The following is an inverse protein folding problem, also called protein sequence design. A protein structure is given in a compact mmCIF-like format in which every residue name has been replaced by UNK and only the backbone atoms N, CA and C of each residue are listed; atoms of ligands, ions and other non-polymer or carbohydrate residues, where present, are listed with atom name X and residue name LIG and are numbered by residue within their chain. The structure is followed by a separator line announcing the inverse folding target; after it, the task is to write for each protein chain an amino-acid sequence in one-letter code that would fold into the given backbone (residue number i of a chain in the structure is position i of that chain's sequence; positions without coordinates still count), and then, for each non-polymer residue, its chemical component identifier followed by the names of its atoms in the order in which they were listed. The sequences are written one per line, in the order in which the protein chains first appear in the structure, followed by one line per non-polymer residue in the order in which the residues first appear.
data_IF_016618780235
#
_entry.id   IF_016618780235
#
_cell.length_a   1.000
_cell.length_b   1.000
_cell.length_c   1.000
_cell.angle_alpha   90.00
_cell.angle_beta   90.00
_cell.angle_gamma   90.00
#
_symmetry.space_group_name_H-M   'P 1'
#
loop_
_entity.id
_entity.type
_entity.pdbx_description
1 polymer ?
#
# COMPACT_ATOMS: atom_id res chain seq x y z
N UNK A 1 11.05 -11.28 -19.67
CA UNK A 1 9.85 -11.52 -19.94
C UNK A 1 9.12 -10.82 -21.05
N UNK A 2 8.78 -9.40 -21.17
CA UNK A 2 8.53 -8.63 -22.17
C UNK A 2 9.09 -8.79 -23.00
N UNK A 3 10.57 -9.16 -23.38
CA UNK A 3 11.12 -9.30 -24.73
C UNK A 3 11.03 -10.85 -25.37
N UNK A 4 10.57 -12.03 -24.24
CA UNK A 4 10.12 -13.55 -24.50
C UNK A 4 8.34 -13.10 -25.20
N UNK A 5 7.53 -12.64 -24.69
CA UNK A 5 6.44 -12.60 -24.58
C UNK A 5 5.67 -11.69 -25.38
N UNK A 6 6.97 -10.87 -26.45
CA UNK A 6 6.45 -9.34 -27.71
C UNK A 6 5.58 -8.34 -27.08
N UNK A 7 5.15 -8.54 -25.68
CA UNK A 7 4.92 -7.82 -24.64
C UNK A 7 5.08 -6.30 -24.26
N UNK A 8 5.78 -5.26 -24.76
CA UNK A 8 6.81 -4.14 -24.40
C UNK A 8 5.50 -3.12 -23.89
N UNK A 9 4.57 -3.26 -24.86
CA UNK A 9 3.42 -2.03 -24.79
C UNK A 9 2.31 -2.60 -23.55
N UNK A 10 2.39 -3.78 -22.90
CA UNK A 10 1.39 -3.97 -21.96
C UNK A 10 2.29 -4.40 -20.85
N UNK A 11 3.86 -4.00 -20.73
CA UNK A 11 4.66 -4.59 -19.38
C UNK A 11 4.41 -3.93 -18.29
N UNK A 12 3.45 -2.51 -18.12
CA UNK A 12 3.62 -2.12 -17.33
C UNK A 12 1.67 -2.41 -16.69
N UNK A 13 1.10 -2.84 -17.26
CA UNK A 13 -0.18 -3.21 -17.18
C UNK A 13 -0.71 -4.26 -16.11
N UNK A 14 0.20 -5.50 -16.25
CA UNK A 14 -0.07 -6.19 -14.90
C UNK A 14 0.06 -5.58 -13.76
N UNK A 15 1.27 -4.68 -12.93
CA UNK A 15 1.32 -3.72 -12.00
C UNK A 15 0.15 -2.92 -11.69
N UNK A 16 -0.39 -2.13 -12.72
CA UNK A 16 -1.70 -1.29 -12.54
C UNK A 16 -2.98 -2.43 -12.06
N UNK A 17 -3.05 -3.35 -13.06
CA UNK A 17 -4.00 -4.55 -12.86
C UNK A 17 -4.42 -5.08 -11.81
N UNK A 18 -3.13 -5.66 -11.04
CA UNK A 18 -3.27 -6.22 -9.91
C UNK A 18 -3.56 -5.37 -8.48
N UNK A 19 -2.94 -4.21 -8.34
CA UNK A 19 -3.68 -2.97 -7.38
C UNK A 19 -5.09 -2.84 -7.88
N UNK A 20 -5.62 -2.43 -9.05
CA UNK A 20 -6.73 -2.21 -9.64
C UNK A 20 -8.00 -3.13 -8.80
N UNK A 21 -7.58 -4.73 -9.21
CA UNK A 21 -8.59 -5.85 -9.05
C UNK A 21 -8.49 -6.04 -7.35
N UNK A 22 -7.53 -5.29 -6.57
CA UNK A 22 -7.69 -5.98 -5.61
C UNK A 22 -8.39 -4.69 -4.65
N UNK A 23 -8.71 -3.28 -5.35
CA UNK A 23 -8.89 -2.00 -4.84
C UNK A 23 -10.47 -2.68 -4.86
N UNK A 24 -10.97 -3.24 -6.09
CA UNK A 24 -11.92 -3.43 -6.74
C UNK A 24 -12.85 -4.09 -5.61
N UNK A 25 -11.73 -5.57 -5.37
CA UNK A 25 -12.31 -6.82 -4.51
C UNK A 25 -12.49 -6.41 -3.18
N UNK A 26 -11.83 -5.64 -2.53
CA UNK A 26 -12.08 -4.88 -0.85
C UNK A 26 -13.21 -4.20 -0.74
N UNK A 27 -13.57 -3.91 -2.23
CA UNK A 27 -14.77 -2.87 -1.88
C UNK A 27 -16.80 -4.45 -1.88
N UNK A 28 -15.94 -6.06 -2.20
CA UNK A 28 -16.61 -6.76 -1.87
C UNK A 28 -16.48 -7.48 -0.71
N UNK A 29 -14.92 -7.39 0.17
CA UNK A 29 -14.72 -8.25 0.83
C UNK A 29 -15.60 -7.68 2.11
N UNK A 30 -16.39 -7.15 2.81
CA UNK A 30 -16.68 -6.95 4.20
C UNK A 30 -17.90 -7.32 3.82
N UNK A 31 -19.07 -7.19 3.07
CA UNK A 31 -20.19 -8.22 2.57
C UNK A 31 -19.81 -9.90 2.59
N UNK A 32 -18.73 -10.52 1.90
CA UNK A 32 -18.18 -12.00 1.89
C UNK A 32 -17.81 -11.93 3.30
N UNK A 33 -17.23 -11.26 4.15
CA UNK A 33 -16.48 -11.64 5.44
C UNK A 33 -18.06 -11.71 6.52
N UNK A 34 -18.69 -10.89 5.86
CA UNK A 34 -19.96 -11.03 7.26
C UNK A 34 -21.09 -12.04 7.04
N UNK A 35 -20.58 -12.90 5.81
CA UNK A 35 -21.81 -13.87 5.13
C UNK A 35 -21.17 -14.62 5.13
N UNK A 36 -19.86 -15.22 4.72
CA UNK A 36 -19.33 -16.69 4.97
C UNK A 36 -18.39 -17.32 5.38
N UNK A 37 -18.05 -18.06 6.01
CA UNK A 37 -17.40 -18.36 6.99
C UNK A 37 -16.27 -18.35 6.75
N UNK A 38 -15.17 -17.84 7.59
CA UNK A 38 -14.18 -17.45 7.53
C UNK A 38 -12.84 -18.48 7.00
N UNK A 39 -13.46 -19.70 6.94
CA UNK A 39 -12.02 -20.47 6.25
C UNK A 39 -12.52 -21.35 5.38
N UNK A 40 -13.89 -20.61 4.11
CA UNK A 40 -14.16 -20.61 3.10
C UNK A 40 -13.62 -19.71 2.24
N UNK A 41 -13.59 -18.63 3.21
CA UNK A 41 -13.41 -17.27 2.05
C UNK A 41 -11.62 -17.81 1.89
N UNK A 42 -11.03 -17.96 2.93
CA UNK A 42 -9.73 -18.41 3.05
C UNK A 42 -8.91 -19.03 2.01
N UNK A 43 -9.85 -19.98 2.03
CA UNK A 43 -9.80 -21.52 0.93
C UNK A 43 -9.81 -21.01 -0.33
N UNK A 44 -11.09 -20.01 -0.57
CA UNK A 44 -11.03 -19.67 -1.74
C UNK A 44 -10.34 -18.36 -2.60
N UNK A 45 -9.88 -17.38 -1.57
CA UNK A 45 -8.82 -16.87 -2.11
C UNK A 45 -7.43 -17.48 -2.35
N UNK A 46 -6.92 -18.72 -0.88
CA UNK A 46 -5.86 -19.46 -1.69
C UNK A 46 -5.94 -19.75 -3.22
N UNK A 47 -7.54 -20.45 -3.38
CA UNK A 47 -7.29 -21.23 -4.93
C UNK A 47 -7.35 -20.00 -6.08
N UNK A 48 -7.70 -19.17 -5.78
CA UNK A 48 -7.97 -17.81 -6.49
C UNK A 48 -6.91 -17.50 -6.87
N UNK A 49 -5.77 -17.07 -5.61
CA UNK A 49 -4.31 -16.68 -5.95
C UNK A 49 -3.16 -17.95 -6.46
N UNK A 50 -3.64 -19.25 -6.20
CA UNK A 50 -3.24 -20.67 -7.39
C UNK A 50 -3.24 -20.28 -8.02
N UNK A 51 -4.55 -20.47 -8.56
CA UNK A 51 -5.11 -20.19 -10.07
C UNK A 51 -4.35 -19.05 -10.99
N UNK A 52 -4.42 -17.93 -10.10
CA UNK A 52 -3.80 -16.59 -10.93
C UNK A 52 -2.33 -17.15 -10.82
N UNK A 53 -1.50 -17.61 -10.66
CA UNK A 53 -0.30 -17.67 -10.35
C UNK A 53 0.53 -18.74 -11.03
N UNK A 54 -0.53 -20.17 -11.29
CA UNK A 54 -0.32 -21.01 -12.52
C UNK A 54 -0.57 -20.41 -13.98
N UNK A 55 -1.69 -19.03 -14.00
CA UNK A 55 -2.12 -18.50 -15.18
C UNK A 55 -0.63 -17.66 -16.08
N UNK A 56 -0.45 -17.15 -14.77
CA UNK A 56 0.93 -16.32 -15.22
C UNK A 56 2.20 -17.08 -15.18
N UNK A 57 2.50 -17.86 -14.22
CA UNK A 57 3.39 -18.75 -14.78
C UNK A 57 3.54 -19.73 -16.37
N UNK A 58 2.51 -20.21 -16.83
CA UNK A 58 2.09 -21.05 -17.80
C UNK A 58 1.97 -19.93 -19.05
N UNK A 59 2.22 -18.41 -19.29
CA UNK A 59 1.70 -17.81 -19.99
C UNK A 59 2.32 -18.01 -21.40
N UNK A 60 1.82 -18.03 -22.48
CA UNK A 60 2.21 -17.98 -23.79
C UNK A 60 2.49 -17.03 -24.68
N UNK A 61 1.59 -15.63 -23.76
CA UNK A 61 1.80 -14.75 -24.13
C UNK A 61 0.94 -13.28 -22.71
N UNK A 62 1.82 -12.12 -23.01
CA UNK A 62 1.80 -11.32 -22.00
C UNK A 62 0.26 -10.79 -21.71
N UNK A 63 -0.90 -10.86 -21.96
CA UNK A 63 -2.64 -10.77 -21.89
C UNK A 63 -3.07 -12.51 -20.03
N UNK A 64 -2.15 -13.48 -20.85
CA UNK A 64 -1.93 -14.06 -19.56
C UNK A 64 -1.24 -14.09 -18.52
N UNK A 65 -0.60 -13.51 -18.53
CA UNK A 65 -0.17 -12.72 -17.57
C UNK A 65 -0.58 -11.90 -16.72
N UNK A 66 -1.34 -10.80 -17.70
CA UNK A 66 -2.15 -9.92 -17.25
C UNK A 66 -3.42 -10.28 -16.63
N UNK A 67 -4.18 -11.46 -17.54
CA UNK A 67 -5.30 -12.32 -16.74
C UNK A 67 -5.13 -12.97 -15.12
N UNK A 68 -3.61 -13.93 -15.18
CA UNK A 68 -3.82 -14.05 -14.02
C UNK A 68 -3.11 -13.23 -13.13
N UNK A 69 -2.82 -11.66 -12.99
CA UNK A 69 -2.39 -11.07 -12.03
C UNK A 69 -3.47 -10.45 -11.68
N UNK A 70 -4.80 -10.34 -12.65
CA UNK A 70 -6.16 -9.71 -11.94
C UNK A 70 -6.42 -10.61 -11.01
N UNK A 71 -6.37 -11.86 -11.60
CA UNK A 71 -6.96 -13.16 -10.12
C UNK A 71 -6.25 -12.94 -8.68
N UNK A 72 -5.30 -13.23 -9.23
CA UNK A 72 -3.83 -12.59 -7.97
C UNK A 72 -4.50 -11.21 -6.91
N UNK A 73 -4.72 -10.56 -7.53
CA UNK A 73 -5.28 -9.35 -7.38
C UNK A 73 -6.79 -9.34 -6.25
N UNK A 74 -7.34 -9.59 -6.62
CA UNK A 74 -8.94 -10.51 -6.13
C UNK A 74 -8.64 -11.16 -5.07
N UNK A 75 -7.73 -11.87 -4.88
CA UNK A 75 -7.24 -12.55 -3.84
C UNK A 75 -6.46 -11.98 -2.79
N UNK A 76 -5.68 -11.35 -3.30
CA UNK A 76 -5.43 -10.24 -2.30
C UNK A 76 -6.26 -9.44 -1.67
N UNK A 77 -6.83 -9.13 -2.48
CA UNK A 77 -7.70 -8.05 -1.86
C UNK A 77 -9.07 -8.15 -0.92
N UNK A 78 -9.20 -9.72 -1.18
CA UNK A 78 -9.87 -10.76 -0.20
C UNK A 78 -9.17 -10.94 1.08
N UNK A 79 -7.67 -11.02 0.63
CA UNK A 79 -6.74 -11.40 2.08
C UNK A 79 -6.81 -10.69 3.00
N UNK A 80 -6.51 -9.28 2.72
CA UNK A 80 -6.11 -8.00 3.02
C UNK A 80 -7.49 -7.95 3.97
N UNK A 81 -8.51 -7.72 2.89
CA UNK A 81 -9.90 -7.61 4.09
C UNK A 81 -9.96 -8.48 5.00
N UNK A 82 -9.71 -10.06 4.98
CA UNK A 82 -9.48 -10.86 5.85
C UNK A 82 -8.57 -10.95 7.05
N UNK A 83 -7.34 -10.36 6.74
CA UNK A 83 -6.13 -10.29 7.82
C UNK A 83 -6.58 -9.16 8.60
N UNK A 84 -6.76 -7.91 7.94
CA UNK A 84 -7.09 -6.66 8.81
C UNK A 84 -8.50 -6.24 9.57
N UNK A 85 -9.29 -7.40 9.05
CA UNK A 85 -10.61 -7.57 9.87
C UNK A 85 -10.29 -8.35 10.93
N UNK A 86 -9.60 -9.69 11.05
CA UNK A 86 -9.29 -10.63 11.90
C UNK A 86 -8.93 -9.83 12.93
N UNK A 87 -7.78 -9.04 12.91
CA UNK A 87 -6.92 -8.38 14.02
C UNK A 87 -8.07 -7.58 14.59
N UNK A 88 -9.00 -6.59 14.09
CA UNK A 88 -10.19 -6.04 14.68
C UNK A 88 -10.89 -6.80 15.53
N UNK A 89 -11.37 -8.17 15.16
CA UNK A 89 -12.21 -9.33 16.18
C UNK A 89 -11.37 -9.89 16.84
N UNK A 90 -10.10 -10.52 16.66
CA UNK A 90 -9.48 -11.45 17.69
C UNK A 90 -8.73 -10.64 18.37
N UNK A 91 -8.28 -9.16 18.64
CA UNK A 91 -7.49 -8.86 19.25
C UNK A 91 -8.11 -7.76 20.20
N UNK A 92 -8.01 -7.12 21.36
CA UNK A 92 -8.59 -6.00 21.77
C UNK A 92 -8.06 -4.26 22.13
N UNK A 93 -8.37 -3.51 22.43
CA UNK A 93 -8.27 -2.33 21.81
C UNK A 93 -6.71 -2.27 22.18
N UNK A 94 -6.23 -2.57 23.67
CA UNK A 94 -4.70 -2.87 24.01
C UNK A 94 -3.51 -3.19 23.29
N UNK A 95 -4.34 -4.15 22.59
CA UNK A 95 -3.00 -5.05 21.96
C UNK A 95 -3.42 -4.83 20.57
N UNK A 96 -3.94 -4.43 19.62
CA UNK A 96 -4.32 -3.75 18.57
C UNK A 96 -3.21 -3.51 17.67
N UNK A 97 -2.47 -2.21 18.57
CA UNK A 97 -1.21 -1.62 18.05
C UNK A 97 -0.26 -1.91 17.83
N UNK A 98 0.01 -2.88 18.88
CA UNK A 98 1.09 -4.53 19.25
C UNK A 98 0.92 -5.16 17.74
N UNK A 99 0.03 -5.63 17.38
CA UNK A 99 -0.19 -6.38 16.25
C UNK A 99 -0.23 -5.92 15.23
N UNK A 100 -0.59 -4.36 14.70
CA UNK A 100 -0.14 -3.31 13.82
C UNK A 100 1.08 -3.39 13.82
N UNK A 101 2.10 -3.26 14.64
CA UNK A 101 3.17 -3.05 14.68
C UNK A 101 4.19 -4.56 14.53
N UNK A 102 3.75 -5.59 15.17
CA UNK A 102 4.28 -6.41 14.11
C UNK A 102 4.03 -6.91 12.93
N UNK A 103 2.60 -6.12 12.06
CA UNK A 103 2.53 -6.15 10.66
C UNK A 103 3.44 -5.43 10.01
N UNK A 104 4.04 -4.69 10.40
CA UNK A 104 5.49 -4.14 9.51
C UNK A 104 6.50 -4.82 9.45
N UNK A 105 7.05 -5.90 10.45
CA UNK A 105 7.72 -6.63 9.61
C UNK A 105 7.60 -7.67 8.51
N UNK A 106 5.90 -8.14 8.12
CA UNK A 106 5.76 -8.25 6.92
C UNK A 106 5.97 -7.65 5.33
N UNK A 107 6.03 -6.74 5.87
CA UNK A 107 6.62 -6.06 4.68
C UNK A 107 7.95 -5.82 4.74
N UNK A 108 8.88 -5.83 5.83
CA UNK A 108 10.27 -5.89 6.16
C UNK A 108 10.97 -7.64 4.63
N UNK A 109 10.26 -8.62 5.64
CA UNK A 109 10.78 -9.43 5.12
C UNK A 109 10.74 -10.00 3.68
N UNK A 110 9.61 -9.56 2.93
CA UNK A 110 9.47 -9.75 1.26
C UNK A 110 10.60 -8.70 0.61
N UNK A 111 10.90 -8.02 1.29
CA UNK A 111 11.17 -6.61 0.69
C UNK A 111 12.90 -6.38 0.58
N UNK A 112 14.12 -7.50 1.80
CA UNK A 112 14.99 -7.51 1.81
C UNK A 112 15.29 -8.84 0.95
N UNK A 113 14.19 -10.36 1.16
CA UNK A 113 14.77 -11.38 0.74
C UNK A 113 14.34 -11.33 -0.79
N UNK A 114 12.96 -10.85 -1.01
CA UNK A 114 12.32 -10.70 -2.51
C UNK A 114 13.25 -10.61 -3.52
N UNK A 115 13.88 -9.70 -3.65
CA UNK A 115 14.78 -9.33 -4.93
C UNK A 115 15.66 -10.20 -5.24
N UNK A 116 16.47 -10.37 -4.03
CA UNK A 116 17.78 -11.45 -4.47
C UNK A 116 17.32 -13.20 -4.50
N UNK A 117 16.02 -13.31 -4.18
CA UNK A 117 15.44 -14.89 -3.99
C UNK A 117 15.12 -14.80 -5.72
N UNK A 118 14.09 -13.51 -6.04
CA UNK A 118 13.78 -13.59 -7.26
C UNK A 118 14.61 -13.28 -8.45
N UNK A 119 15.75 -12.72 -8.00
CA UNK A 119 17.07 -12.50 -9.32
C UNK A 119 17.94 -14.18 -9.46
N UNK A 120 18.10 -14.51 -7.95
CA UNK A 120 18.64 -16.60 -8.10
C UNK A 120 17.38 -17.26 -8.70
N UNK A 121 16.01 -17.50 -8.49
CA UNK A 121 15.25 -18.03 -9.08
C UNK A 121 15.28 -17.98 -10.15
N UNK A 122 15.43 -16.61 -11.15
CA UNK A 122 15.28 -16.11 -12.96
C UNK A 122 16.64 -16.97 -13.26
N UNK A 123 17.72 -16.80 -12.71
CA UNK A 123 18.79 -17.27 -13.33
C UNK A 123 18.64 -18.52 -13.47
N UNK A 124 18.31 -19.24 -12.59
CA UNK A 124 18.37 -21.07 -12.54
C UNK A 124 17.35 -21.75 -12.80
N UNK A 125 16.11 -20.99 -12.87
CA UNK A 125 14.89 -21.81 -13.39
C UNK A 125 14.36 -20.97 -14.29
N UNK A 126 13.99 -19.56 -14.32
CA UNK A 126 13.29 -18.85 -15.28
C UNK A 126 12.74 -17.73 -14.53
N UNK A 127 11.96 -17.13 -15.32
CA UNK A 127 11.56 -15.86 -14.88
C UNK A 127 9.83 -16.34 -14.27
N UNK A 128 9.24 -17.79 -15.26
CA UNK A 128 8.19 -18.16 -15.02
C UNK A 128 8.30 -18.76 -13.34
N UNK A 129 9.24 -19.13 -12.83
CA UNK A 129 9.36 -19.64 -11.62
C UNK A 129 9.46 -18.59 -10.68
N UNK A 130 9.88 -17.39 -11.10
CA UNK A 130 9.83 -15.85 -10.43
C UNK A 130 8.85 -15.64 -10.07
N UNK A 131 7.74 -16.07 -10.81
CA UNK A 131 6.13 -15.65 -10.33
C UNK A 131 5.71 -16.25 -9.84
N UNK A 132 6.14 -17.67 -9.88
CA UNK A 132 5.10 -18.85 -9.54
C UNK A 132 5.30 -18.85 -7.65
N UNK A 133 6.27 -18.80 -7.96
CA UNK A 133 7.09 -19.63 -6.15
C UNK A 133 6.58 -19.02 -4.89
N UNK A 134 5.51 -17.46 -5.30
CA UNK A 134 5.28 -16.81 -3.86
C UNK A 134 3.16 -17.64 -3.52
N UNK A 135 3.01 -18.51 -4.59
CA UNK A 135 1.79 -19.46 -4.09
C UNK A 135 2.00 -20.08 -3.62
N UNK A 136 3.43 -20.87 -3.45
CA UNK A 136 3.98 -21.45 -2.28
C UNK A 136 3.99 -21.32 -0.81
N UNK A 137 3.96 -20.08 -0.57
CA UNK A 137 3.62 -19.55 0.22
C UNK A 137 2.84 -19.33 0.92
N UNK A 138 1.90 -19.03 -0.03
CA UNK A 138 0.26 -18.49 0.15
C UNK A 138 -0.36 -19.88 0.82
N UNK A 139 0.17 -21.16 0.10
CA UNK A 139 -0.58 -22.69 0.47
C UNK A 139 0.26 -22.80 1.84
N UNK A 140 1.42 -23.02 1.90
CA UNK A 140 1.93 -23.25 3.37
C UNK A 140 1.18 -22.20 4.80
N UNK A 141 1.13 -20.90 4.23
CA UNK A 141 0.43 -19.80 5.47
C UNK A 141 -1.19 -20.19 5.40
N UNK A 142 -1.42 -20.71 4.61
CA UNK A 142 -2.92 -21.33 4.41
C UNK A 142 -2.99 -22.54 5.34
N UNK A 143 -2.07 -23.14 5.29
CA UNK A 143 -1.92 -24.32 5.66
C UNK A 143 -1.50 -24.58 7.48
N UNK A 144 -0.97 -23.87 8.02
CA UNK A 144 -0.11 -23.25 9.04
C UNK A 144 -1.89 -22.43 9.97
N UNK A 145 -2.28 -21.52 9.36
CA UNK A 145 -3.63 -20.99 9.97
C UNK A 145 -5.06 -21.32 10.21
N UNK A 146 -4.79 -22.71 9.22
CA UNK A 146 -6.41 -23.34 8.40
C UNK A 146 -7.11 -23.87 9.56
N UNK A 147 -6.27 -24.68 10.90
CA UNK A 147 -7.24 -25.24 11.92
C UNK A 147 -7.28 -24.04 13.33
N UNK A 148 -6.29 -22.99 12.99
CA UNK A 148 -6.84 -22.06 14.06
C UNK A 148 -8.04 -21.54 13.74
N UNK A 149 -8.31 -21.21 12.28
CA UNK A 149 -9.45 -20.49 11.93
C UNK A 149 -10.62 -20.86 11.80
N UNK A 150 -10.23 -22.67 11.80
CA UNK A 150 -11.32 -23.42 11.85
C UNK A 150 -12.34 -23.52 13.02
N UNK A 151 -11.27 -23.48 14.64
CA UNK A 151 -11.41 -23.16 15.48
C UNK A 151 -12.25 -22.07 16.28
N UNK A 152 -12.52 -21.07 15.19
CA UNK A 152 -12.94 -19.59 15.78
C UNK A 152 -14.72 -19.83 15.43
N UNK A 153 -15.25 -19.69 16.69
CA UNK A 153 -16.85 -19.82 16.58
C UNK A 153 -16.97 -18.39 15.46
N UNK A 154 -17.57 -18.96 14.83
CA UNK A 154 -18.44 -17.50 13.81
C UNK A 154 -20.03 -17.42 13.36
N UNK A 155 -20.04 -16.39 13.24
CA UNK A 155 -21.51 -16.36 13.24
C UNK A 155 -21.95 -15.19 12.00
N UNK A 156 -22.74 -14.95 11.33
CA UNK A 156 -23.20 -14.29 10.19
C UNK A 156 -23.19 -12.69 10.62
N UNK A 157 -22.73 -12.10 10.26
CA UNK A 157 -22.92 -10.14 10.60
C UNK A 157 -23.80 -9.69 9.85
N UNK A 158 -25.06 -9.03 10.58
CA UNK A 158 -26.03 -8.40 9.32
C UNK A 158 -25.22 -6.55 9.65
N UNK A 159 -24.24 -6.11 9.01
CA UNK A 159 -24.24 -4.93 9.36
C UNK A 159 -24.30 -4.00 7.61
N UNK A 160 -24.09 -3.19 7.89
CA UNK A 160 -24.07 -1.62 6.23
C UNK A 160 -22.01 -2.12 5.96
N UNK A 161 -22.12 -2.28 4.70
CA UNK A 161 -21.58 -2.81 4.06
C UNK A 161 -20.34 -1.53 4.28
N UNK A 162 -18.92 -1.17 5.00
CA UNK A 162 -18.22 -0.04 4.72
C UNK A 162 -17.97 0.76 3.47
N UNK A 163 -17.43 -0.34 2.54
CA UNK A 163 -17.41 0.23 1.25
C UNK A 163 -18.48 -0.25 0.32
N UNK A 164 -18.65 0.91 -0.01
CA UNK A 164 -20.17 1.26 -0.95
C UNK A 164 -19.67 0.45 -2.17
N UNK A 165 -19.95 -0.76 -2.99
CA UNK A 165 -19.60 -1.46 -4.38
C UNK A 165 -19.26 -0.22 -5.48
N UNK A 166 -20.65 0.86 -5.32
CA UNK A 166 -20.28 1.97 -6.65
C UNK A 166 -19.08 2.80 -6.38
N UNK A 167 -18.27 3.17 -5.11
CA UNK A 167 -18.05 3.88 -5.20
C UNK A 167 -16.11 3.22 -4.96
N UNK A 168 -16.36 2.17 -4.29
CA UNK A 168 -14.83 0.94 -4.99
C UNK A 168 -15.11 0.54 -6.38
N UNK A 169 -16.07 0.53 -7.06
CA UNK A 169 -15.96 0.50 -8.41
C UNK A 169 -15.33 1.99 -8.79
N UNK A 170 -15.86 2.80 -8.71
CA UNK A 170 -15.28 4.27 -8.89
C UNK A 170 -14.34 4.70 -8.94
N UNK A 171 -13.33 4.07 -7.61
CA UNK A 171 -12.26 4.20 -7.55
C UNK A 171 -11.06 3.34 -8.86
N UNK A 172 -11.28 2.16 -8.44
CA UNK A 172 -10.88 1.42 -9.53
C UNK A 172 -10.93 1.41 -11.12
N UNK A 173 -11.89 2.04 -11.63
CA UNK A 173 -12.01 2.50 -12.73
C UNK A 173 -10.80 3.93 -12.78
N UNK A 174 -11.07 4.80 -11.72
CA UNK A 174 -10.40 6.40 -12.30
C UNK A 174 -8.80 5.68 -12.23
N UNK A 175 -8.44 4.70 -11.19
CA UNK A 175 -6.73 4.08 -11.20
C UNK A 175 -6.61 3.66 -12.58
N UNK A 176 -7.93 2.56 -13.03
CA UNK A 176 -7.57 2.02 -14.35
C UNK A 176 -7.40 3.43 -15.55
N UNK A 177 -8.36 4.13 -15.21
CA UNK A 177 -8.27 5.38 -16.20
C UNK A 177 -6.63 5.94 -16.21
N UNK A 178 -6.52 6.49 -14.77
CA UNK A 178 -4.99 7.36 -14.68
C UNK A 178 -3.52 6.46 -15.52
N UNK A 179 -3.86 4.87 -15.46
CA UNK A 179 -2.74 3.92 -15.06
C UNK A 179 -2.76 3.91 -16.91
N UNK A 180 -4.08 3.87 -18.05
CA UNK A 180 -3.97 4.05 -19.46
C UNK A 180 -3.52 5.68 -19.75
N UNK A 181 -3.82 6.57 -19.29
CA UNK A 181 -3.06 8.39 -19.19
C UNK A 181 -1.66 8.28 -19.11
N UNK A 182 -1.36 7.21 -18.59
CA UNK A 182 -0.02 7.91 -17.64
C UNK A 182 1.00 6.87 -19.32
N UNK A 183 0.61 5.76 -19.60
CA UNK A 183 0.97 5.24 -20.69
C UNK A 183 1.16 6.12 -21.96
N UNK A 184 -0.31 6.69 -22.08
CA UNK A 184 -0.35 7.41 -23.38
C UNK A 184 0.18 8.74 -23.75
N UNK A 185 1.24 8.91 -24.26
CA UNK A 185 2.12 10.18 -24.64
C UNK A 185 1.07 11.63 -25.13
N UNK A 186 0.03 11.17 -25.32
CA UNK A 186 -1.17 12.24 -26.33
C UNK A 186 -1.07 13.54 -25.28
N UNK A 187 -1.75 14.37 -25.43
CA UNK A 187 -2.87 15.53 -24.77
C UNK A 187 -3.73 14.39 -24.06
N UNK A 188 -4.50 13.35 -24.64
CA UNK A 188 -5.49 12.83 -24.23
C UNK A 188 -4.93 11.94 -22.81
N UNK A 189 -3.80 11.26 -23.21
CA UNK A 189 -3.14 10.56 -22.13
C UNK A 189 -3.05 11.73 -20.69
N UNK A 190 -2.55 12.29 -20.92
CA UNK A 190 -2.21 13.62 -19.97
C UNK A 190 -3.69 14.03 -19.22
N UNK A 191 -4.74 14.09 -20.19
CA UNK A 191 -6.03 14.58 -19.03
C UNK A 191 -6.75 13.04 -18.31
N UNK A 192 -6.72 12.25 -19.08
CA UNK A 192 -7.01 11.31 -18.85
C UNK A 192 -6.52 10.77 -17.04
N UNK A 193 -4.93 10.54 -17.09
CA UNK A 193 -4.20 10.73 -16.05
C UNK A 193 -4.85 11.65 -14.87
N UNK A 194 -4.97 12.88 -15.26
CA UNK A 194 -5.27 14.39 -14.44
C UNK A 194 -6.58 13.53 -13.62
N UNK A 195 -7.74 13.13 -14.71
CA UNK A 195 -9.06 12.85 -14.05
C UNK A 195 -8.93 11.79 -13.61
N UNK A 196 -8.10 10.48 -13.81
CA UNK A 196 -7.69 9.44 -12.69
C UNK A 196 -7.22 9.73 -11.68
N UNK A 197 -6.23 10.47 -11.55
CA UNK A 197 -5.67 11.43 -9.99
C UNK A 197 -6.92 12.01 -9.27
N UNK A 198 -7.49 13.09 -9.92
CA UNK A 198 -8.24 13.70 -9.60
C UNK A 198 -9.43 12.84 -9.22
N UNK A 199 -10.11 12.21 -9.92
CA UNK A 199 -11.77 11.22 -9.86
C UNK A 199 -11.37 10.23 -8.39
N UNK A 200 -10.35 9.75 -8.63
CA UNK A 200 -9.88 8.50 -8.14
C UNK A 200 -9.48 9.12 -6.48
N UNK A 201 -8.76 10.23 -5.93
CA UNK A 201 -8.37 10.28 -4.86
C UNK A 201 -9.61 11.32 -4.28
N UNK A 202 -11.03 12.02 -4.94
CA UNK A 202 -11.80 12.52 -4.80
C UNK A 202 -13.08 11.02 -4.23
N UNK A 203 -12.93 9.96 -4.65
CA UNK A 203 -13.64 9.14 -4.65
C UNK A 203 -13.02 7.72 -3.47
N UNK A 204 -11.34 8.12 -3.27
CA UNK A 204 -11.07 7.08 -2.16
C UNK A 204 -11.60 8.16 -0.82
N UNK A 205 -11.20 9.63 -0.54
CA UNK A 205 -11.69 10.46 0.17
C UNK A 205 -13.16 10.36 1.16
N UNK A 206 -14.30 10.22 -0.55
CA UNK A 206 -15.58 9.63 0.26
C UNK A 206 -15.86 9.10 0.63
N UNK A 207 -15.60 7.57 -0.03
CA UNK A 207 -15.17 6.34 0.80
C UNK A 207 -14.91 5.99 2.18
N UNK A 208 -13.82 6.74 2.05
CA UNK A 208 -13.48 6.64 4.03
C UNK A 208 -14.12 7.11 4.78
N UNK A 209 -14.75 8.71 4.44
CA UNK A 209 -15.57 9.61 5.16
C UNK A 209 -17.05 9.14 5.09
N UNK A 210 -17.58 8.34 4.58
CA UNK A 210 -18.95 7.56 4.21
C UNK A 210 -18.53 6.50 5.34
N UNK A 211 -17.34 5.79 5.18
CA UNK A 211 -16.92 4.45 5.44
C UNK A 211 -16.85 4.80 7.21
N UNK A 212 -16.67 5.53 8.12
CA UNK A 212 -16.86 5.73 9.59
C UNK A 212 -17.73 7.76 9.47
N UNK A 213 -19.12 7.15 9.93
CA UNK A 213 -19.23 8.57 9.87
C UNK A 213 -19.31 9.42 11.18
N UNK A 214 -18.63 8.53 12.29
CA UNK A 214 -18.78 9.20 13.36
C UNK A 214 -16.80 9.99 13.35
N UNK A 215 -16.42 9.95 13.22
CA UNK A 215 -15.01 9.96 13.32
C UNK A 215 -14.26 9.18 11.81
N UNK A 216 -14.11 10.29 10.70
CA UNK A 216 -13.10 9.72 9.58
C UNK A 216 -11.83 10.16 9.48
N UNK A 217 -11.84 10.93 10.29
CA UNK A 217 -10.33 11.93 10.43
C UNK A 217 -9.06 10.81 10.95
N UNK A 218 -9.15 9.70 11.32
CA UNK A 218 -8.10 8.39 11.52
C UNK A 218 -7.51 8.20 10.44
N UNK A 219 -8.73 7.49 10.19
CA UNK A 219 -8.41 6.90 8.90
C UNK A 219 -8.45 7.27 7.48
N UNK A 220 -8.61 9.00 7.63
CA UNK A 220 -8.26 9.83 6.15
C UNK A 220 -6.59 10.19 6.46
N UNK A 221 -6.03 10.36 7.63
CA UNK A 221 -4.96 10.49 7.72
C UNK A 221 -3.76 9.25 7.71
N UNK A 222 -4.15 7.93 8.05
CA UNK A 222 -3.90 6.81 7.48
C UNK A 222 -3.85 6.51 6.30
N UNK A 223 -4.62 6.93 5.27
CA UNK A 223 -4.63 6.98 3.72
C UNK A 223 -3.71 8.02 3.55
N UNK A 224 -3.71 8.89 3.85
CA UNK A 224 -2.68 9.79 3.06
C UNK A 224 -1.48 9.91 3.70
N UNK A 225 -1.11 9.59 4.63
CA UNK A 225 0.17 8.81 5.51
C UNK A 225 0.88 7.76 4.32
N UNK A 226 -0.36 6.63 4.18
CA UNK A 226 0.21 5.70 3.40
C UNK A 226 0.38 6.49 1.51
N UNK A 227 0.34 7.09 1.56
CA UNK A 227 0.20 7.65 0.24
C UNK A 227 1.50 8.13 0.47
N UNK A 228 1.98 9.60 1.04
CA UNK A 228 2.84 10.05 1.02
C UNK A 228 4.22 8.84 1.33
N UNK A 229 4.08 8.37 2.35
CA UNK A 229 5.24 7.23 2.54
C UNK A 229 5.54 6.24 1.60
N UNK A 230 4.58 5.45 0.56
CA UNK A 230 4.71 4.55 -0.37
C UNK A 230 5.11 5.15 -1.60
N UNK A 231 4.49 6.47 -1.84
CA UNK A 231 4.98 7.31 -3.31
C UNK A 231 6.36 7.64 -2.82
N UNK A 232 6.93 7.81 -2.05
CA UNK A 232 8.33 8.37 -1.49
C UNK A 232 9.26 6.68 -1.75
N UNK A 233 8.85 5.91 -1.38
CA UNK A 233 9.65 5.05 -1.51
C UNK A 233 9.36 3.76 -2.67
N UNK A 234 8.45 4.49 -3.54
CA UNK A 234 8.31 3.56 -4.67
C UNK A 234 9.43 4.53 -5.93
N UNK A 235 9.67 5.72 -5.68
CA UNK A 235 10.55 6.51 -6.49
C UNK A 235 12.33 6.09 -5.84
N UNK A 236 11.86 5.92 -4.67
CA UNK A 236 13.53 5.68 -4.05
C UNK A 236 14.81 5.33 -4.84
N UNK A 237 14.37 3.78 -5.22
CA UNK A 237 15.40 3.58 -6.20
C UNK A 237 15.53 4.34 -7.98
N UNK A 238 14.46 4.88 -8.03
CA UNK A 238 14.70 5.52 -8.96
C UNK A 238 15.59 6.63 -9.07
N UNK A 239 15.07 7.78 -8.09
CA UNK A 239 15.76 8.64 -7.54
C UNK A 239 17.68 8.60 -7.73
N UNK A 240 17.58 7.60 -6.74
CA UNK A 240 19.26 6.67 -6.37
C UNK A 240 19.99 6.63 -7.88
N UNK A 241 18.97 5.51 -8.91
CA UNK A 241 20.24 4.99 -10.06
C UNK A 241 20.07 6.21 -10.77
N UNK A 242 18.87 6.27 -11.50
CA UNK A 242 18.62 7.39 -12.62
C UNK A 242 18.77 8.65 -12.00
N UNK A 243 18.47 9.27 -11.41
CA UNK A 243 18.61 10.82 -10.65
C UNK A 243 20.16 11.11 -10.31
N UNK A 244 21.16 10.37 -9.34
CA UNK A 244 22.13 10.73 -8.98
C UNK A 244 23.17 9.66 -9.39
N UNK A 245 22.55 8.61 -9.98
CA UNK A 245 23.67 8.06 -10.66
C UNK A 245 24.41 6.79 -9.77
N UNK A 246 23.61 6.46 -8.35
CA UNK A 246 23.96 5.21 -7.64
C UNK A 246 24.03 4.23 -8.17
N UNK A 247 24.13 3.21 -7.31
CA UNK A 247 24.34 1.69 -7.59
C UNK A 247 23.40 1.20 -6.76
N UNK A 248 22.84 0.24 -7.58
CA UNK A 248 21.62 -0.79 -7.44
C UNK A 248 21.32 -1.15 -5.79
N UNK A 249 22.99 -1.53 -5.38
CA UNK A 249 23.12 -2.24 -4.17
C UNK A 249 22.68 -0.56 -2.99
N UNK A 250 23.02 0.56 -3.40
CA UNK A 250 22.74 1.66 -2.22
C UNK A 250 21.51 1.98 -2.18
N UNK A 251 21.03 1.80 -3.45
CA UNK A 251 19.17 1.95 -3.85
C UNK A 251 18.06 0.84 -3.07
N UNK A 252 18.56 -0.03 -2.93
CA UNK A 252 18.50 -1.37 -1.84
C UNK A 252 18.43 -1.11 -0.63
N UNK A 253 19.77 -0.91 -0.28
CA UNK A 253 20.46 -0.58 0.97
C UNK A 253 19.36 0.77 1.31
N UNK A 254 19.05 1.36 1.15
CA UNK A 254 18.06 2.65 1.49
C UNK A 254 16.63 1.97 1.43
N UNK A 255 15.97 1.57 1.01
CA UNK A 255 15.11 1.04 0.96
C UNK A 255 14.84 -0.24 2.12
N UNK A 256 15.55 -0.61 2.44
CA UNK A 256 15.49 -1.42 3.44
C UNK A 256 16.07 -1.30 4.49
N UNK A 257 16.86 -0.02 4.77
CA UNK A 257 17.16 0.89 6.01
C UNK A 257 15.69 1.65 6.40
N UNK A 258 15.08 2.10 5.32
CA UNK A 258 13.99 2.37 5.43
C UNK A 258 12.97 2.01 6.23
N UNK A 259 13.10 0.64 5.73
CA UNK A 259 11.61 -0.65 6.33
C UNK A 259 11.81 -1.30 7.73
N UNK A 260 13.66 -1.43 7.40
CA UNK A 260 13.81 -1.74 8.53
C UNK A 260 13.62 -0.62 10.37
N UNK A 261 13.62 0.56 9.97
CA UNK A 261 13.56 1.96 10.68
C UNK A 261 11.98 1.52 10.90
N UNK A 262 11.27 1.47 10.25
CA UNK A 262 9.72 1.37 10.48
C UNK A 262 8.98 0.19 11.43
N UNK A 263 9.58 -0.92 11.15
CA UNK A 263 9.88 -2.26 11.94
C UNK A 263 9.88 -1.87 13.17
N UNK A 264 10.93 -1.53 13.21
CA UNK A 264 12.11 -1.38 15.11
C UNK A 264 11.36 -0.49 15.80
N UNK A 265 10.60 0.51 15.43
CA UNK A 265 10.04 1.55 15.48
C UNK A 265 8.56 0.94 15.74
N UNK A 266 8.32 0.49 14.58
CA UNK A 266 6.75 0.16 14.98
C UNK A 266 6.22 -0.88 16.04
N UNK A 267 7.79 -1.88 16.78
CA UNK A 267 7.56 -2.72 17.66
C UNK A 267 7.61 -1.92 18.83
N UNK A 268 8.15 -0.90 19.32
CA UNK A 268 8.54 -0.18 20.40
C UNK A 268 7.53 -0.01 21.30
N UNK A 269 7.02 -0.06 22.72
CA UNK A 269 6.31 0.27 23.39
C UNK A 269 6.41 1.66 23.44
N UNK A 270 4.66 2.35 23.52
CA UNK A 270 4.62 3.52 23.46
C UNK A 270 4.33 4.17 24.74
N UNK A 271 5.82 5.07 25.76
CA UNK A 271 5.08 5.26 26.34
C UNK A 271 4.25 6.76 26.26
N UNK A 272 3.07 6.96 26.85
CA UNK A 272 1.97 7.52 26.78
C UNK A 272 2.48 9.34 27.33
N UNK A 273 2.84 10.34 26.15
CA UNK A 273 3.43 11.12 26.53
C UNK A 273 3.06 12.21 25.34
N UNK A 274 3.55 13.16 25.28
CA UNK A 274 4.06 14.07 23.91
C UNK A 274 5.49 14.26 23.81
N UNK A 275 5.37 14.52 22.34
CA UNK A 275 4.10 14.74 21.62
C UNK A 275 2.99 13.68 20.96
N UNK A 276 2.36 13.52 20.90
CA UNK A 276 1.35 12.37 19.94
C UNK A 276 1.73 11.67 18.84
N UNK A 277 2.35 9.97 19.13
CA UNK A 277 2.92 9.28 17.62
C UNK A 277 2.30 9.74 16.42
N UNK A 278 0.88 9.46 16.74
CA UNK A 278 0.00 10.07 15.01
C UNK A 278 -0.01 11.50 14.60
N UNK A 279 0.48 12.08 14.97
CA UNK A 279 1.06 13.46 14.30
C UNK A 279 2.68 13.90 14.48
N UNK A 280 3.26 13.06 15.31
CA UNK A 280 4.91 13.45 15.00
C UNK A 280 4.86 12.40 14.04
N UNK A 281 4.38 11.37 13.53
CA UNK A 281 4.89 10.16 12.24
C UNK A 281 4.56 11.32 11.14
N UNK A 282 3.31 11.52 10.60
CA UNK A 282 3.23 12.48 9.54
C UNK A 282 4.32 13.28 9.25
N UNK A 283 4.40 14.25 10.60
CA UNK A 283 5.73 15.54 10.22
C UNK A 283 6.82 14.63 10.38
N UNK A 284 7.53 13.43 10.55
CA UNK A 284 8.65 13.07 10.48
C UNK A 284 8.51 12.39 8.54
N UNK A 285 7.59 12.03 8.21
CA UNK A 285 7.40 11.84 6.69
C UNK A 285 7.64 13.16 5.94
N UNK A 286 6.48 14.05 6.34
CA UNK A 286 7.16 15.17 5.61
C UNK A 286 8.77 16.03 5.86
N UNK A 287 8.96 15.83 6.81
CA UNK A 287 10.81 15.91 6.50
C UNK A 287 11.49 15.00 5.91
N UNK A 288 11.32 13.55 5.92
CA UNK A 288 11.43 12.59 4.98
C UNK A 288 11.33 13.12 3.41
N UNK A 289 10.19 13.52 3.03
CA UNK A 289 10.20 14.32 1.59
C UNK A 289 10.89 15.40 1.12
N UNK A 290 11.12 16.44 1.86
CA UNK A 290 11.17 17.43 1.88
C UNK A 290 12.53 16.76 1.46
N UNK A 291 13.57 15.88 2.49
CA UNK A 291 14.53 15.97 2.30
C UNK A 291 15.45 15.06 0.73
N UNK A 292 14.37 13.76 0.89
CA UNK A 292 14.02 13.37 -0.76
C UNK A 292 14.28 14.36 -1.49
N UNK A 293 13.50 15.86 -1.51
CA UNK A 293 13.60 17.00 -2.64
C UNK A 293 15.09 17.45 -2.12
N UNK A 294 15.31 18.01 -1.50
CA UNK A 294 16.94 18.06 -1.42
C UNK A 294 18.14 17.47 -1.64
N UNK A 295 18.10 16.06 -1.35
CA UNK A 295 18.74 15.00 -1.82
C UNK A 295 18.84 15.33 -3.81
N UNK A 296 17.72 15.50 -4.29
CA UNK A 296 18.12 15.68 -5.63
C UNK A 296 18.24 16.92 -6.01
N UNK A 297 18.02 17.77 -5.54
CA UNK A 297 19.02 19.48 -5.83
C UNK A 297 20.13 19.13 -5.19
N UNK A 298 21.20 18.75 -4.44
CA UNK A 298 22.13 18.68 -4.15
C UNK A 298 23.13 17.75 -4.90
N UNK A 299 22.96 16.95 -5.22
CA UNK A 299 23.38 15.79 -6.72
C UNK A 299 24.93 15.22 -5.32
N UNK A 300 25.45 14.49 -6.67
CA UNK A 300 26.50 13.61 -6.15
C UNK A 300 26.49 13.03 -4.72
N UNK A 301 27.30 12.83 -4.08
CA UNK A 301 27.62 11.63 -2.90
C UNK A 301 26.10 12.57 -1.83
N UNK A 302 26.62 13.68 -1.52
CA UNK A 302 25.81 14.76 -0.58
C UNK A 302 24.28 14.29 -0.78
N UNK A 303 23.90 14.33 -2.08
CA UNK A 303 22.38 13.95 -2.96
C UNK A 303 22.41 12.47 -2.54
N UNK A 304 22.79 11.40 -2.56
CA UNK A 304 23.15 9.84 -1.97
C UNK A 304 22.80 9.65 -0.66
N UNK A 305 23.50 10.56 0.48
CA UNK A 305 23.82 10.18 2.02
C UNK A 305 22.18 11.03 2.06
N UNK A 306 21.72 12.10 1.82
CA UNK A 306 20.65 13.19 2.26
C UNK A 306 19.37 11.95 1.64
N UNK A 307 19.02 11.71 0.31
CA UNK A 307 18.45 10.51 0.13
C UNK A 307 18.34 9.32 1.37
N UNK A 308 19.01 8.52 1.32
CA UNK A 308 19.17 7.18 2.69
C UNK A 308 18.89 8.08 3.79
N UNK A 309 19.57 8.85 4.25
CA UNK A 309 18.97 9.26 5.42
C UNK A 309 17.07 9.81 5.73
N UNK A 310 16.57 10.26 4.59
CA UNK A 310 15.01 10.80 4.31
C UNK A 310 14.60 9.38 4.55
N UNK A 311 15.29 8.51 3.30
CA UNK A 311 14.38 7.13 3.79
C UNK A 311 14.05 6.57 4.96
N UNK A 312 15.29 6.68 6.17
CA UNK A 312 15.23 5.85 7.50
C UNK A 312 14.21 6.85 8.16
N UNK A 313 14.11 8.58 7.76
CA UNK A 313 13.38 9.19 8.64
C UNK A 313 11.80 8.91 8.32
N UNK A 314 11.22 8.43 6.94
CA UNK A 314 10.41 8.25 6.90
C UNK A 314 9.93 7.66 6.89
N UNK A 315 10.70 6.02 7.55
CA UNK A 315 10.68 4.63 8.38
C UNK A 315 10.19 4.98 9.63
N UNK A 316 10.89 5.39 10.29
CA UNK A 316 10.84 5.98 11.63
C UNK A 316 9.54 6.34 11.56
N UNK A 317 8.81 7.91 11.13
CA UNK A 317 7.49 8.62 10.82
C UNK A 317 6.78 7.34 10.70
N UNK A 318 7.20 6.72 9.58
CA UNK A 318 5.86 5.20 9.80
C UNK A 318 5.35 4.50 10.78
N UNK A 319 6.75 3.97 10.97
CA UNK A 319 6.69 3.02 12.18
C UNK A 319 6.43 3.86 13.34
N UNK A 320 6.20 5.21 13.74
CA UNK A 320 5.91 5.52 14.76
C UNK A 320 4.41 5.80 14.54
N UNK A 321 3.31 6.04 13.38
CA UNK A 321 2.19 6.34 13.21
C UNK A 321 1.28 5.10 12.73
N UNK A 322 1.73 4.54 11.73
CA UNK A 322 1.07 3.35 11.34
C UNK A 322 -0.04 2.56 12.54
N UNK A 323 0.91 2.29 13.50
CA UNK A 323 0.10 1.53 14.44
C UNK A 323 -1.06 2.02 15.36
N UNK A 324 -1.09 3.46 15.00
CA UNK A 324 -2.17 4.05 16.54
C UNK A 324 -3.02 4.48 15.61
N UNK A 325 -2.65 5.09 14.02
CA UNK A 325 -3.75 5.24 12.62
C UNK A 325 -4.84 4.08 12.43
N UNK A 326 -3.95 3.27 12.59
CA UNK A 326 -4.60 1.85 11.94
C UNK A 326 -5.46 1.37 12.86
N UNK A 327 -4.96 1.49 14.41
CA UNK A 327 -6.03 1.22 15.49
C UNK A 327 -7.05 1.91 15.62
N UNK A 328 -6.96 2.84 15.82
CA UNK A 328 -8.02 3.83 16.29
C UNK A 328 -9.15 3.89 15.46
N UNK A 329 -9.26 3.57 14.16
CA UNK A 329 -10.92 3.52 13.66
C UNK A 329 -11.70 2.45 14.15
N UNK A 330 -11.18 1.21 14.66
CA UNK A 330 -11.66 0.04 15.51
C UNK A 330 -12.70 0.78 17.20
N UNK A 331 -12.31 1.77 17.27
CA UNK A 331 -13.35 2.75 18.21
C UNK A 331 -14.47 3.11 17.73
N UNK A 332 -14.74 2.97 16.73
CA UNK A 332 -15.84 3.23 15.85
C UNK A 332 -17.38 1.87 16.20
N UNK A 333 -18.46 2.08 16.41
CA UNK A 333 -19.48 1.07 16.81
C UNK A 333 -19.56 0.33 15.30
N UNK A 334 -18.76 0.19 14.79
CA UNK A 334 -18.64 -0.27 13.61
C UNK A 334 -18.09 -1.72 14.07
N UNK A 335 -18.68 -2.95 12.64
CA UNK A 335 -18.75 -4.09 13.13
C UNK A 335 -16.73 -4.31 12.63
N UNK A 336 -16.11 -5.12 13.51
CA UNK A 336 -14.74 -5.02 13.40
C UNK A 336 -14.21 -5.63 12.13
N UNK A 337 -14.85 -6.03 11.51
CA UNK A 337 -14.49 -6.97 9.82
C UNK A 337 -14.70 -5.94 8.73
N UNK A 338 -16.06 -5.17 8.72
CA UNK A 338 -16.24 -3.99 8.25
C UNK A 338 -14.95 -2.50 8.24
N UNK A 339 -14.05 -2.74 9.85
CA UNK A 339 -13.45 -1.59 9.91
C UNK A 339 -12.29 -1.90 9.56
N UNK A 340 -12.02 -3.24 9.66
CA UNK A 340 -10.61 -4.07 9.20
C UNK A 340 -10.50 -3.99 7.45
N UNK A 341 -11.68 -3.89 7.28
CA UNK A 341 -11.73 -3.70 5.65
C UNK A 341 -11.66 -2.84 5.02
N UNK A 342 -12.07 -1.47 5.63
CA UNK A 342 -12.36 -0.39 5.12
C UNK A 342 -10.46 0.48 5.32
N UNK A 343 -10.20 -0.28 7.01
CA UNK A 343 -8.15 0.21 6.81
C UNK A 343 -7.64 -0.90 5.39
N UNK A 344 -7.86 -1.75 4.83
CA UNK A 344 -7.37 -2.28 4.01
C UNK A 344 -7.17 -1.67 2.64
N UNK A 345 -8.85 -1.31 2.45
CA UNK A 345 -9.12 -0.18 1.31
C UNK A 345 -8.50 1.21 1.22
N UNK A 346 -8.45 1.19 2.63
CA UNK A 346 -7.87 2.84 2.25
C UNK A 346 -5.82 2.49 2.37
N UNK A 347 -5.45 1.79 2.48
CA UNK A 347 -3.77 1.34 2.70
C UNK A 347 -3.72 1.37 1.36
N UNK A 348 -4.39 0.25 0.34
CA UNK A 348 -4.47 -0.34 -0.69
C UNK A 348 -4.69 0.12 -1.86
N UNK A 349 -5.58 1.16 -1.79
CA UNK A 349 -5.99 2.08 -2.58
C UNK A 349 -5.23 3.29 -2.52
N UNK A 350 -5.33 3.99 -1.65
CA UNK A 350 -3.91 4.98 -1.39
C UNK A 350 -2.39 4.80 -1.97
N UNK A 351 -2.03 3.42 -1.84
CA UNK A 351 -1.20 3.16 -2.53
C UNK A 351 -0.77 3.18 -3.85
N UNK A 352 -2.13 2.50 -4.19
CA UNK A 352 -2.57 2.63 -5.73
C UNK A 352 -2.60 3.85 -6.38
N UNK A 353 -3.03 4.64 -5.57
CA UNK A 353 -3.25 6.22 -6.12
C UNK A 353 -2.34 6.47 -6.07
N UNK A 354 -0.99 6.93 -5.32
CA UNK A 354 -0.04 7.66 -5.25
C UNK A 354 0.92 6.92 -6.21
N UNK A 355 1.02 5.45 -6.11
CA UNK A 355 1.64 4.75 -7.33
C UNK A 355 1.74 5.32 -8.84
N UNK A 356 0.33 5.96 -9.29
CA UNK A 356 -0.11 6.42 -10.68
C UNK A 356 0.25 7.60 -10.34
N UNK A 357 0.48 8.10 -9.35
CA UNK A 357 0.87 9.85 -8.72
C UNK A 357 2.24 10.10 -8.95
N UNK A 358 2.72 9.17 -8.57
CA UNK A 358 4.46 9.31 -8.21
C UNK A 358 5.35 8.79 -9.89
N UNK A 359 4.66 7.35 -9.64
CA UNK A 359 5.23 6.69 -11.19
C UNK A 359 4.35 7.62 -12.60
N UNK A 360 3.49 7.39 -12.64
CA UNK A 360 2.88 7.94 -13.78
C UNK A 360 2.97 9.30 -14.11
N UNK A 361 2.99 10.10 -13.25
CA UNK A 361 3.34 11.58 -13.48
C UNK A 361 5.06 11.82 -14.01
N UNK A 362 5.97 11.02 -13.16
CA UNK A 362 6.88 10.87 -13.29
C UNK A 362 7.29 10.56 -14.82
N UNK A 363 6.78 9.46 -15.53
CA UNK A 363 6.45 8.71 -16.73
C UNK A 363 6.17 9.85 -17.97
N UNK A 364 5.10 10.45 -17.20
CA UNK A 364 4.15 11.68 -18.50
C UNK A 364 5.27 12.58 -18.88
N UNK A 365 6.33 13.38 -17.14
CA UNK A 365 6.96 14.19 -17.60
C UNK A 365 8.47 13.74 -18.46
N UNK A 366 8.56 12.77 -18.09
CA UNK A 366 10.10 12.29 -18.40
C UNK A 366 9.58 12.33 -20.14
N UNK A 367 8.38 11.55 -20.66
CA UNK A 367 8.44 11.05 -21.75
C UNK A 367 7.98 12.92 -22.52
N UNK A 368 7.97 13.52 -22.20
CA UNK A 368 7.55 14.81 -22.67
C UNK A 368 9.07 15.93 -22.57
N UNK A 369 10.08 15.02 -22.24
CA UNK A 369 11.60 15.38 -22.67
C UNK A 369 12.29 16.21 -21.17
N UNK A 370 11.44 16.23 -19.86
CA UNK A 370 11.80 16.76 -18.63
C UNK A 370 13.01 15.57 -18.64
N UNK A 371 14.21 16.49 -17.76
CA UNK A 371 15.56 15.95 -17.14
C UNK A 371 15.07 14.72 -16.24
N UNK A 372 15.42 13.47 -16.17
CA UNK A 372 14.78 12.88 -14.77
C UNK A 372 14.89 13.56 -13.23
N UNK A 373 15.78 14.58 -13.29
CA UNK A 373 15.85 14.86 -11.64
C UNK A 373 14.53 15.85 -11.47
N UNK A 374 14.32 16.88 -12.69
CA UNK A 374 13.72 17.89 -12.24
C UNK A 374 11.88 16.82 -11.90
N UNK A 375 11.71 16.19 -12.80
CA UNK A 375 10.60 15.42 -13.01
C UNK A 375 10.68 14.69 -11.28
N UNK A 376 11.24 14.41 -10.89
CA UNK A 376 11.32 13.60 -9.58
C UNK A 376 11.66 14.78 -8.19
N UNK A 377 12.08 15.79 -8.38
CA UNK A 377 11.94 17.02 -7.91
C UNK A 377 10.05 17.37 -7.67
N UNK A 378 9.68 17.64 -8.59
CA UNK A 378 8.46 17.74 -8.96
C UNK A 378 7.55 16.95 -7.95
N UNK A 379 7.51 15.72 -8.32
CA UNK A 379 7.18 14.27 -7.33
C UNK A 379 7.14 14.11 -6.07
N UNK A 380 8.53 14.64 -5.37
CA UNK A 380 8.96 14.70 -3.79
C UNK A 380 7.71 15.90 -3.89
N UNK A 381 8.16 17.22 -4.19
CA UNK A 381 7.53 18.48 -3.56
C UNK A 381 5.87 17.84 -3.33
N UNK A 382 5.12 17.23 -4.25
CA UNK A 382 3.96 17.07 -4.39
C UNK A 382 3.65 15.84 -3.11
N UNK A 383 4.65 14.81 -2.76
CA UNK A 383 4.49 13.83 -1.82
C UNK A 383 4.62 14.64 -0.71
N UNK A 384 5.27 15.71 -0.13
CA UNK A 384 5.56 16.52 0.78
C UNK A 384 4.34 17.72 1.39
N UNK A 385 3.58 17.58 0.14
CA UNK A 385 2.18 18.63 0.05
C UNK A 385 1.05 17.74 0.89
N UNK A 386 1.25 16.34 0.42
CA UNK A 386 0.56 15.12 1.16
C UNK A 386 0.83 14.35 1.93
N UNK A 387 1.92 14.72 2.37
CA UNK A 387 2.50 14.54 4.19
C UNK A 387 2.20 15.57 5.14
N UNK A 388 2.49 17.13 4.45
CA UNK A 388 1.62 18.02 5.09
C UNK A 388 0.38 18.02 5.32
N UNK A 389 -0.44 17.31 4.07
CA UNK A 389 -1.98 17.35 4.50
C UNK A 389 -2.44 15.95 5.50
N UNK A 390 -0.67 15.26 5.67
CA UNK A 390 -1.48 13.90 6.73
C UNK A 390 -1.26 14.97 8.51
N UNK A 391 -0.32 15.60 8.28
CA UNK A 391 -0.11 16.28 9.52
C UNK A 391 -1.22 16.91 9.91
N UNK A 392 -1.95 18.09 9.21
CA UNK A 392 -2.90 18.64 9.22
C UNK A 392 -4.20 18.31 9.57
N UNK A 393 -4.48 16.76 8.98
CA UNK A 393 -5.70 16.04 9.06
C UNK A 393 -5.42 15.48 10.81
N UNK A 394 -4.09 14.91 10.91
CA UNK A 394 -3.83 14.21 12.28
C UNK A 394 -3.92 15.32 13.57
N UNK A 395 -3.57 16.24 13.09
CA UNK A 395 -3.58 17.64 14.66
C UNK A 395 -4.70 18.29 14.27
N UNK A 396 -5.62 17.71 13.48
CA UNK A 396 -7.13 17.95 14.20
C UNK A 396 -7.89 17.00 15.07
N UNK A 397 -7.44 15.55 14.87
CA UNK A 397 -8.20 14.58 15.58
C UNK A 397 -8.47 15.27 16.61
N UNK A 398 -9.69 14.55 17.34
CA UNK A 398 -9.91 14.69 18.72
C UNK A 398 -9.56 13.46 19.52
N UNK A 399 -8.18 13.50 20.30
CA UNK A 399 -7.73 12.80 21.34
C UNK A 399 -9.10 12.10 22.27
N UNK A 400 -8.84 10.80 22.32
CA UNK A 400 -9.86 10.16 22.94
C UNK A 400 -9.36 10.49 25.03
N UNK A 401 -10.47 11.35 25.60
CA UNK A 401 -10.16 11.62 26.63
C UNK A 401 -9.87 10.35 27.31
N UNK A 402 -8.38 10.41 28.39
CA UNK A 402 -8.51 9.26 28.82
C UNK A 402 -9.36 9.29 30.05
N UNK A 403 -9.98 8.17 30.44
CA UNK A 403 -10.89 8.27 31.66
C UNK A 403 -10.21 8.05 33.08
N UNK A 404 -8.87 8.82 32.89
CA UNK A 404 -8.17 8.80 34.30
C UNK A 404 -7.77 10.38 34.60
N UNK A 405 -8.73 11.22 34.22
CA UNK A 405 -8.88 13.02 34.54
C UNK A 405 -10.54 12.87 35.57
N UNK A 406 -10.77 11.75 35.78
CA UNK A 406 -12.46 11.50 36.72
C UNK A 406 -11.89 10.58 38.15
N UNK A 407 -10.84 11.73 38.44
CA UNK A 407 -10.95 11.20 40.09
C UNK A 407 -10.31 12.30 40.73
#
# INVERSE_FOLDING_TARGET
LAGQLHGFVLFGAPLAAGSVSAVLMLSFAAPILQRVPPLRVLVLATLLYVVGAVLATAAPAMGWVLGGTVIRGVAAGLLAGFGLGAIGALFDERERPRVFGLYALIWLLPSVVGPPLNALITDWVGWRWAIGWPAVLVVIGRAMIGRTVSAVPWQPVTGRAGVRIVVGGGVAFALALGSWGSADPSVWGLVALVLGLGTGGAAIALCLIRGLPRNPRPLLAFAVLCAAFFGAFELLSLALIEGLGSTVLVAAGAVTGGLTAWSLVGLRPRPGGRPDPAVLGPGLVLIACVMLLAGMALAGLAGVWTIIAGAIVAGVGMGAAYPLLSSEPFSDDAAPVTVGTLIAFAETAATAWVALLAGGLYSALHGRGWQPNRALELVFALLAVLAATAVAISAGRRTPRRATDAK
#
